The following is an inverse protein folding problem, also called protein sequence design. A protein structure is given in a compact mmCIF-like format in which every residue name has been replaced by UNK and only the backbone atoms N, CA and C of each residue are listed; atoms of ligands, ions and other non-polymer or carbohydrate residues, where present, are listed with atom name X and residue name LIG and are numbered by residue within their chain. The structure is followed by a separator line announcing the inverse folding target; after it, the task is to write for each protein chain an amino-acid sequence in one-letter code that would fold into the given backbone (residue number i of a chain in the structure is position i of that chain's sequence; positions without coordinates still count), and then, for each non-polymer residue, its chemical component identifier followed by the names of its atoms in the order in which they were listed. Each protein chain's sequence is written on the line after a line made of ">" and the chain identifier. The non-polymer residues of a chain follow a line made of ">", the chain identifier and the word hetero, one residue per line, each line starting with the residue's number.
data_IF_745796657227
#
_entry.id   IF_745796657227
#
_cell.length_a   1.000
_cell.length_b   1.000
_cell.length_c   1.000
_cell.angle_alpha   90.00
_cell.angle_beta   90.00
_cell.angle_gamma   90.00
#
_symmetry.space_group_name_H-M   'P 1'
#
loop_
_entity.id
_entity.type
_entity.pdbx_description
1 polymer ?
#
# COMPACT_ATOMS: atom_id res chain seq x y z
N UNK A 1 5.12 -9.05 -17.54
CA UNK A 1 5.27 -7.64 -18.04
C UNK A 1 5.80 -7.02 -16.98
N UNK A 2 4.56 -6.56 -16.31
CA UNK A 2 5.01 -5.59 -14.78
C UNK A 2 5.44 -6.24 -13.72
N UNK A 3 5.91 -7.61 -13.76
CA UNK A 3 6.69 -8.14 -12.39
C UNK A 3 8.53 -7.90 -13.29
N UNK A 4 8.73 -8.16 -14.34
CA UNK A 4 10.20 -7.87 -14.89
C UNK A 4 10.28 -6.67 -15.22
N UNK A 5 9.40 -5.90 -15.11
CA UNK A 5 9.93 -4.10 -15.60
C UNK A 5 9.63 -3.52 -13.85
N UNK A 6 9.15 -2.93 -12.97
CA UNK A 6 8.79 -2.80 -11.85
C UNK A 6 8.84 -3.40 -10.50
N UNK A 7 8.86 -4.74 -11.06
CA UNK A 7 9.56 -5.37 -9.67
C UNK A 7 10.87 -4.95 -9.10
N UNK A 8 11.80 -4.75 -9.49
CA UNK A 8 13.21 -4.45 -8.98
C UNK A 8 12.74 -2.60 -8.35
N UNK A 9 12.09 -1.85 -8.85
CA UNK A 9 11.69 -0.93 -8.37
C UNK A 9 11.10 -0.48 -7.06
N UNK A 10 10.17 -1.76 -7.10
CA UNK A 10 9.20 -1.79 -6.31
C UNK A 10 9.82 -2.15 -4.76
N UNK A 11 11.04 -3.66 -5.05
CA UNK A 11 11.56 -4.26 -4.21
C UNK A 11 12.65 -3.24 -3.48
N UNK A 12 13.12 -2.43 -4.39
CA UNK A 12 14.36 -0.96 -3.68
C UNK A 12 13.20 -0.60 -2.87
N UNK A 13 11.97 0.22 -3.35
CA UNK A 13 11.51 1.32 -2.78
C UNK A 13 10.95 0.15 -1.11
N UNK A 14 10.67 -0.42 -1.52
CA UNK A 14 10.32 -1.82 -0.05
C UNK A 14 11.58 -1.59 1.12
N UNK A 15 12.53 -2.08 0.34
CA UNK A 15 14.04 -1.96 0.55
C UNK A 15 14.71 -0.65 1.71
N UNK A 16 14.03 0.36 0.96
CA UNK A 16 13.87 2.11 1.62
C UNK A 16 13.32 2.29 2.40
N UNK A 17 12.08 1.78 2.39
CA UNK A 17 11.30 2.08 3.55
C UNK A 17 11.31 1.22 4.51
N UNK A 18 11.87 -0.04 4.62
CA UNK A 18 12.27 -0.99 5.59
C UNK A 18 13.25 -0.35 6.38
N UNK A 19 14.10 0.34 5.66
CA UNK A 19 15.36 0.84 6.27
C UNK A 19 15.24 2.56 6.81
N UNK A 20 14.27 3.07 6.42
CA UNK A 20 14.02 4.45 6.61
C UNK A 20 13.02 4.92 7.21
N UNK A 21 12.05 3.58 7.70
CA UNK A 21 11.10 4.20 8.07
C UNK A 21 10.04 2.64 9.04
N UNK A 22 9.50 2.88 9.48
CA UNK A 22 8.05 2.26 10.61
C UNK A 22 7.55 1.04 9.61
N UNK A 23 7.57 1.08 7.76
CA UNK A 23 7.26 0.31 6.97
C UNK A 23 7.05 -1.33 7.22
N UNK A 24 8.04 -1.68 7.65
CA UNK A 24 8.11 -3.19 8.19
C UNK A 24 7.09 -3.69 9.32
N UNK A 25 7.10 -2.44 10.06
CA UNK A 25 5.97 -3.55 11.49
C UNK A 25 4.63 -3.29 10.33
N UNK A 26 3.83 -2.81 9.61
CA UNK A 26 2.96 -3.34 8.65
C UNK A 26 2.38 -4.41 8.76
N UNK A 27 3.81 -5.49 8.33
CA UNK A 27 3.15 -7.16 8.92
C UNK A 27 2.92 -7.31 9.86
N UNK A 28 2.70 -6.62 11.12
CA UNK A 28 1.82 -6.97 12.49
C UNK A 28 0.67 -6.82 12.26
N UNK A 29 0.19 -5.93 10.94
CA UNK A 29 -1.27 -5.40 11.15
C UNK A 29 -2.31 -6.33 10.27
N UNK A 30 -3.25 -6.28 10.73
CA UNK A 30 -4.17 -6.99 9.34
C UNK A 30 -4.85 -6.39 9.00
N UNK A 31 -5.18 -6.34 7.08
CA UNK A 31 -6.06 -5.82 6.49
C UNK A 31 -7.70 -6.13 6.13
N UNK A 32 -7.05 -7.22 5.41
CA UNK A 32 -8.40 -7.93 5.08
C UNK A 32 -8.26 -9.37 5.12
N UNK A 33 -9.14 -10.17 5.99
CA UNK A 33 -8.88 -11.73 6.08
C UNK A 33 -7.83 -12.11 7.13
N UNK A 34 -6.88 -12.51 5.82
CA UNK A 34 -5.62 -13.11 6.76
C UNK A 34 -4.51 -12.37 5.68
N UNK A 35 -4.63 -11.57 5.03
CA UNK A 35 -3.72 -10.44 4.35
C UNK A 35 -3.25 -9.54 5.29
N UNK A 36 -2.00 -9.28 5.59
CA UNK A 36 -1.80 -8.22 6.27
C UNK A 36 -1.54 -6.50 5.77
N UNK A 37 -1.73 -5.94 6.41
CA UNK A 37 -1.15 -4.43 5.87
C UNK A 37 -0.16 -4.27 4.66
N UNK A 38 1.05 -4.83 5.23
CA UNK A 38 2.35 -4.33 4.47
C UNK A 38 2.17 -5.75 2.89
N UNK A 39 1.54 -6.98 3.06
CA UNK A 39 0.98 -7.77 1.98
C UNK A 39 0.02 -6.89 1.15
N UNK A 40 -0.71 -6.08 1.60
CA UNK A 40 -1.80 -5.83 0.90
C UNK A 40 -1.00 -4.50 0.28
N UNK A 41 -0.63 -3.94 1.02
CA UNK A 41 0.21 -2.18 -0.16
C UNK A 41 0.90 -2.65 -1.17
N UNK A 42 1.33 -3.72 -0.97
CA UNK A 42 2.44 -4.44 -1.99
C UNK A 42 1.89 -4.91 -3.19
N UNK A 43 0.82 -5.68 -2.78
CA UNK A 43 -0.39 -5.98 -4.14
C UNK A 43 -0.53 -4.77 -4.90
N UNK A 44 -1.33 -3.40 -4.11
CA UNK A 44 -1.47 -2.41 -4.86
C UNK A 44 -0.63 -1.87 -5.04
N UNK A 45 0.57 -2.04 -5.05
CA UNK A 45 2.45 -1.24 -6.05
C UNK A 45 1.70 -1.63 -7.06
N UNK A 46 1.71 -3.45 -6.83
CA UNK A 46 2.12 -4.24 -8.51
C UNK A 46 1.04 -3.75 -9.49
N UNK A 47 0.03 -3.82 -8.48
CA UNK A 47 -1.74 -3.75 -9.37
C UNK A 47 -1.67 -2.53 -10.03
N UNK A 48 -0.97 -1.09 -9.25
CA UNK A 48 -0.85 0.37 -9.89
C UNK A 48 -0.06 0.61 -10.98
N UNK A 49 1.14 -0.37 -10.54
CA UNK A 49 1.99 -0.17 -12.25
C UNK A 49 1.49 -1.19 -13.42
N UNK A 50 0.49 -2.52 -13.12
CA UNK A 50 0.10 -2.99 -14.02
C UNK A 50 -1.17 -2.16 -14.79
N UNK A 51 -2.18 -1.48 -14.15
CA UNK A 51 -3.39 -0.41 -14.07
C UNK A 51 -2.79 0.67 -15.32
N UNK A 52 -1.28 1.28 -14.84
CA UNK A 52 -0.71 2.12 -15.17
C UNK A 52 -0.20 1.65 -17.02
N UNK A 53 0.91 0.86 -17.13
CA UNK A 53 1.13 0.03 -17.95
C UNK A 53 0.12 -0.36 -19.17
N UNK A 54 -1.03 -1.43 -18.53
CA UNK A 54 -1.93 -1.60 -19.82
C UNK A 54 -2.64 -0.45 -20.28
N UNK A 55 -2.59 0.70 -19.39
CA UNK A 55 -3.85 1.72 -20.08
C UNK A 55 -2.60 2.83 -20.78
N UNK A 56 -1.44 2.27 -21.04
CA UNK A 56 -0.33 3.51 -21.63
C UNK A 56 -0.83 4.69 -20.94
N UNK A 57 -0.90 4.74 -19.30
CA UNK A 57 -0.88 5.60 -18.71
C UNK A 57 0.38 6.87 -18.50
N UNK A 58 0.53 7.96 -18.74
CA UNK A 58 1.69 8.80 -18.40
C UNK A 58 1.79 8.95 -16.76
N UNK A 59 2.50 8.52 -16.28
CA UNK A 59 2.30 8.62 -14.77
C UNK A 59 3.60 8.67 -13.95
N UNK A 60 3.87 9.02 -13.14
CA UNK A 60 5.47 9.27 -11.95
C UNK A 60 5.22 7.86 -11.42
N UNK A 61 6.10 6.74 -12.16
CA UNK A 61 6.27 5.73 -11.18
C UNK A 61 6.43 5.63 -9.93
N UNK A 62 7.84 6.39 -9.65
CA UNK A 62 8.15 6.51 -8.52
C UNK A 62 7.06 7.44 -7.15
N UNK A 63 6.57 8.18 -7.53
CA UNK A 63 5.48 8.68 -6.24
C UNK A 63 3.90 7.93 -6.53
N UNK A 64 4.44 6.85 -7.46
CA UNK A 64 2.73 5.94 -7.90
C UNK A 64 3.23 4.73 -6.91
N UNK A 65 4.20 4.21 -7.08
CA UNK A 65 4.85 3.24 -5.74
C UNK A 65 4.86 3.13 -4.82
N UNK A 66 5.41 4.58 -4.49
CA UNK A 66 5.79 4.69 -3.32
C UNK A 66 4.28 5.24 -2.38
N UNK A 67 4.08 6.21 -3.16
CA UNK A 67 2.31 6.31 -2.55
C UNK A 67 1.38 5.11 -2.30
N UNK A 68 1.63 4.25 -3.13
CA UNK A 68 0.82 3.15 -2.73
C UNK A 68 1.25 1.75 -2.04
N UNK A 69 2.77 2.00 -1.20
CA UNK A 69 3.26 1.54 -0.11
C UNK A 69 2.65 2.21 1.02
N UNK A 70 2.49 3.56 0.57
CA UNK A 70 2.54 4.33 2.09
C UNK A 70 1.01 4.57 2.33
N UNK A 71 -0.28 3.95 1.33
CA UNK A 71 -1.88 4.61 1.34
C UNK A 71 -2.33 4.05 2.80
N UNK A 72 -2.28 2.89 3.69
CA UNK A 72 -2.59 2.20 4.24
C UNK A 72 -1.35 2.34 5.76
N UNK A 73 -0.54 3.28 5.90
CA UNK A 73 0.37 3.40 6.63
C UNK A 73 0.24 3.60 7.70
N UNK A 74 -1.31 3.11 8.60
CA UNK A 74 -1.21 3.86 9.99
C UNK A 74 -0.81 3.04 11.19
N UNK A 75 -0.15 1.85 11.05
CA UNK A 75 0.59 1.32 12.25
C UNK A 75 -0.02 1.28 13.51
N UNK A 76 -1.44 0.62 13.26
CA UNK A 76 -2.04 -0.10 14.38
C UNK A 76 -3.09 -0.91 13.80
N UNK A 77 -3.77 -1.98 14.89
CA UNK A 77 -4.68 -3.01 14.32
C UNK A 77 -5.94 -2.42 14.51
N UNK A 78 -6.74 -2.28 13.91
CA UNK A 78 -7.96 -1.91 13.23
C UNK A 78 -9.00 -2.44 13.72
N UNK A 79 -8.54 -3.41 13.86
CA UNK A 79 -9.84 -4.99 14.61
C UNK A 79 -10.20 -4.86 15.91
N UNK A 80 -9.02 -4.63 16.66
CA UNK A 80 -9.42 -3.94 18.07
C UNK A 80 -10.11 -3.34 18.45
N UNK A 81 -11.66 -3.56 18.42
CA UNK A 81 -12.65 -2.82 18.75
C UNK A 81 -12.71 -2.22 20.18
N UNK A 82 -11.78 -2.65 20.81
CA UNK A 82 -11.13 -1.91 22.41
C UNK A 82 -10.59 -0.89 22.38
N UNK A 83 -10.42 -0.54 20.98
CA UNK A 83 -9.44 1.07 21.18
C UNK A 83 -9.84 2.18 20.74
N UNK A 84 -11.36 2.00 20.00
CA UNK A 84 -12.10 3.21 19.73
C UNK A 84 -11.96 3.44 18.45
N UNK A 85 -11.38 2.45 17.69
CA UNK A 85 -10.96 2.77 15.64
C UNK A 85 -12.29 2.40 15.01
N UNK A 86 -13.97 3.03 15.55
CA UNK A 86 -14.94 3.39 14.89
C UNK A 86 -14.69 4.35 13.26
N UNK A 87 -15.25 3.80 12.42
CA UNK A 87 -14.86 4.64 11.40
C UNK A 87 -13.26 5.11 10.66
N UNK A 88 -13.03 3.72 11.09
CA UNK A 88 -11.34 3.57 10.81
C UNK A 88 -11.56 3.72 9.16
N UNK A 89 -12.30 3.34 7.98
CA UNK A 89 -12.60 3.98 6.51
C UNK A 89 -12.46 4.95 5.96
N UNK A 90 -12.88 6.27 7.38
CA UNK A 90 -12.53 8.00 7.22
C UNK A 90 -11.42 8.69 7.76
N UNK A 91 -10.66 7.48 8.87
CA UNK A 91 -9.97 8.27 9.15
C UNK A 91 -8.71 7.88 9.17
N UNK A 92 -8.19 6.35 8.68
CA UNK A 92 -6.88 6.14 8.38
C UNK A 92 -6.03 6.55 7.18
N UNK A 93 -6.62 6.95 6.70
CA UNK A 93 -5.96 8.36 5.54
C UNK A 93 -4.92 9.20 6.10
N UNK A 94 -5.78 10.13 7.15
CA UNK A 94 -5.05 11.26 7.60
C UNK A 94 -4.11 10.36 8.81
N UNK A 95 -4.12 9.36 9.09
CA UNK A 95 -3.36 8.74 10.10
C UNK A 95 -2.39 8.29 9.46
N UNK A 96 -2.55 7.63 8.07
CA UNK A 96 -1.41 7.55 7.06
C UNK A 96 -0.76 8.06 6.71
N UNK A 97 -1.11 9.41 6.60
CA UNK A 97 -0.61 10.61 5.80
C UNK A 97 0.79 11.10 7.16
N UNK A 98 -0.11 11.29 8.00
CA UNK A 98 0.51 11.89 9.80
C UNK A 98 1.78 11.09 9.94
N UNK A 99 1.98 9.54 9.78
CA UNK A 99 2.41 8.65 10.32
C UNK A 99 3.39 8.89 8.88
N UNK A 100 3.17 8.97 7.68
CA UNK A 100 4.07 8.80 6.28
C UNK A 100 5.15 10.08 6.60
N UNK A 101 4.33 11.59 7.09
CA UNK A 101 5.23 12.75 7.10
C UNK A 101 6.02 12.84 8.79
N UNK A 102 6.01 11.53 9.68
CA UNK A 102 6.84 11.83 10.73
C UNK A 102 8.24 10.93 10.42
N UNK A 103 8.07 10.29 9.44
CA UNK A 103 9.07 9.08 9.12
C UNK A 103 9.55 9.72 7.59
N UNK A 104 9.40 10.20 6.63
CA UNK A 104 9.86 10.79 5.32
C UNK A 104 9.63 12.37 4.93
N UNK A 105 10.21 12.55 3.88
CA UNK A 105 9.73 13.37 3.02
C UNK A 105 8.56 13.27 1.76
N UNK A 106 7.60 13.30 1.54
CA UNK A 106 6.58 13.21 1.03
C UNK A 106 6.63 14.43 -0.16
N UNK A 107 6.10 13.70 -1.28
CA UNK A 107 5.99 14.60 -2.81
C UNK A 107 4.47 14.98 -2.49
N UNK A 108 3.87 16.25 -3.13
CA UNK A 108 2.84 16.29 -3.00
C UNK A 108 1.79 15.14 -3.55
N UNK A 109 2.39 14.62 -5.01
CA UNK A 109 1.45 13.12 -5.80
C UNK A 109 0.91 12.55 -4.34
N UNK A 110 2.28 11.69 -3.46
CA UNK A 110 2.33 10.69 -2.72
C UNK A 110 1.36 11.00 -1.67
N UNK A 111 1.81 12.54 -0.82
CA UNK A 111 0.46 12.66 0.21
C UNK A 111 -0.63 12.47 -0.41
N UNK A 112 -1.29 13.28 -1.67
CA UNK A 112 -2.78 12.96 -2.00
C UNK A 112 -3.32 11.41 -2.64
N UNK A 113 -1.74 10.72 -3.10
CA UNK A 113 -2.32 9.07 -2.92
C UNK A 113 -2.73 8.64 -1.57
N UNK A 114 -2.00 9.22 -0.53
CA UNK A 114 -2.09 8.58 0.76
C UNK A 114 -3.60 8.97 1.60
N UNK A 115 -4.45 10.52 0.88
CA UNK A 115 -4.94 11.08 1.76
C UNK A 115 -6.26 10.69 0.83
N UNK A 116 -5.98 10.66 -0.45
CA UNK A 116 -7.60 10.46 -1.63
C UNK A 116 -7.85 9.24 -1.66
N UNK A 117 -7.00 8.05 -1.31
CA UNK A 117 -7.00 6.45 -1.94
C UNK A 117 -8.83 6.25 -1.33
N UNK A 118 -9.23 6.49 -0.14
CA UNK A 118 -10.38 6.11 0.24
C UNK A 118 -11.71 6.72 -0.46
N UNK A 119 -11.49 7.47 -1.44
CA UNK A 119 -12.79 7.96 -2.66
C UNK A 119 -13.53 6.30 -2.84
N UNK A 120 -14.96 6.67 -3.24
CA UNK A 120 -16.01 8.01 -2.63
C UNK A 120 -16.06 7.58 -1.09
N UNK A 121 -15.81 6.66 -0.40
CA UNK A 121 -16.22 6.55 1.16
C UNK A 121 -15.50 8.30 1.69
N UNK A 122 -14.23 8.84 1.40
CA UNK A 122 -13.77 10.00 2.22
C UNK A 122 -14.34 10.90 0.81
N UNK A 123 -15.02 12.07 0.97
CA UNK A 123 -16.17 12.85 -0.38
C UNK A 123 -15.03 13.68 -1.24
N UNK A 124 -13.98 13.66 -1.36
CA UNK A 124 -12.87 14.60 -1.63
C UNK A 124 -12.27 14.15 -2.81
N UNK A 125 -12.49 14.17 -4.46
CA UNK A 125 -12.03 12.91 -5.21
C UNK A 125 -10.37 13.24 -5.14
N UNK A 126 -9.39 12.02 -5.61
CA UNK A 126 -8.10 12.32 -5.78
C UNK A 126 -7.89 12.97 -6.71
N UNK A 127 -6.66 14.06 -6.60
CA UNK A 127 -6.44 15.39 -7.89
C UNK A 127 -5.33 14.94 -8.94
N UNK A 128 -4.36 13.93 -8.68
CA UNK A 128 -3.91 13.21 -9.60
C UNK A 128 -4.26 11.88 -10.48
N UNK A 129 -3.47 11.87 -11.48
CA UNK A 129 -3.98 10.55 -12.15
C UNK A 129 -3.17 9.33 -11.31
N UNK A 130 -1.98 9.33 -10.69
CA UNK A 130 -1.51 8.42 -9.59
C UNK A 130 -2.61 8.02 -8.68
N UNK A 131 -3.24 9.23 -8.08
CA UNK A 131 -3.76 8.89 -6.92
C UNK A 131 -5.35 8.60 -7.07
N UNK A 132 -5.79 8.71 -8.36
CA UNK A 132 -6.57 7.71 -9.21
C UNK A 132 -6.27 6.36 -9.16
N UNK A 133 -5.39 5.79 -10.10
CA UNK A 133 -4.92 4.67 -10.27
C UNK A 133 -4.76 3.55 -8.69
N UNK A 134 -4.22 4.34 -7.87
CA UNK A 134 -4.06 4.02 -6.34
C UNK A 134 -4.94 3.62 -5.87
N UNK A 135 -6.29 4.44 -5.90
CA UNK A 135 -7.85 4.56 -5.69
C UNK A 135 -8.76 3.11 -6.21
N UNK A 136 -8.72 3.20 -7.58
CA UNK A 136 -9.11 1.40 -8.48
C UNK A 136 -8.12 0.74 -7.85
N UNK A 137 -6.72 0.32 -7.58
CA UNK A 137 -6.21 -0.95 -7.32
C UNK A 137 -6.23 -1.22 -5.79
N UNK A 138 -6.20 -0.66 -5.11
CA UNK A 138 -6.52 -0.34 -3.43
C UNK A 138 -8.35 -1.49 -3.52
N UNK A 139 -8.92 -1.12 -4.03
CA UNK A 139 -10.48 -1.67 -4.25
C UNK A 139 -10.42 -2.86 -4.79
N UNK A 140 -10.14 -3.36 -5.81
CA UNK A 140 -9.83 -4.37 -6.62
C UNK A 140 -8.88 -5.26 -5.75
N UNK A 141 -7.87 -5.05 -5.31
CA UNK A 141 -7.31 -5.72 -3.86
C UNK A 141 -8.16 -5.95 -2.73
N UNK A 142 -8.30 -5.44 -2.33
CA UNK A 142 -9.70 -5.32 -1.42
C UNK A 142 -10.20 -6.49 -1.25
N UNK A 143 -10.85 -6.37 -2.63
CA UNK A 143 -12.25 -7.27 -3.04
C UNK A 143 -11.72 -8.48 -3.34
N UNK A 144 -10.49 -8.69 -4.13
CA UNK A 144 -9.61 -10.16 -4.30
C UNK A 144 -9.08 -10.89 -2.63
N UNK A 145 -8.96 -9.90 -1.65
CA UNK A 145 -8.58 -10.53 -0.62
C UNK A 145 -9.77 -11.28 0.23
N UNK A 146 -11.04 -10.51 -0.08
CA UNK A 146 -11.94 -10.59 0.87
C UNK A 146 -12.61 -12.36 0.01
N UNK A 147 -12.69 -12.04 -1.20
CA UNK A 147 -12.97 -13.22 -1.52
C UNK A 147 -12.33 -14.61 -2.02
N UNK A 148 -10.90 -14.13 -1.70
CA UNK A 148 -9.62 -14.97 -1.84
C UNK A 148 -9.84 -15.95 -3.55
N UNK A 149 -10.15 -14.81 -4.34
CA UNK A 149 -9.80 -14.86 -6.07
C UNK A 149 -8.85 -15.15 -6.16
N UNK A 150 -7.92 -15.78 -6.36
CA UNK A 150 -6.63 -16.16 -6.34
C UNK A 150 -6.65 -15.50 -8.16
N UNK A 151 -6.51 -14.41 -8.31
CA UNK A 151 -5.98 -13.41 -9.87
C UNK A 151 -5.01 -13.02 -10.14
N UNK A 152 -4.12 -12.89 -8.36
CA UNK A 152 -2.58 -12.67 -8.61
C UNK A 152 -2.27 -13.65 -7.69
N UNK A 153 -1.70 -14.82 -7.72
CA UNK A 153 -0.78 -16.02 -7.28
C UNK A 153 0.82 -15.26 -8.21
N UNK A 154 1.22 -14.12 -7.50
CA UNK A 154 2.84 -14.19 -7.62
C UNK A 154 3.64 -14.81 -6.28
N UNK A 155 4.43 -15.34 -6.63
CA UNK A 155 5.29 -16.08 -5.81
C UNK A 155 6.33 -15.11 -5.12
N UNK A 156 5.51 -14.63 -4.31
CA UNK A 156 6.42 -13.38 -3.78
C UNK A 156 6.56 -13.32 -2.31
N UNK A 157 7.86 -13.71 -1.95
CA UNK A 157 8.71 -14.04 -0.84
C UNK A 157 9.13 -15.19 -0.08
N UNK A 158 9.60 -16.25 -1.48
CA UNK A 158 10.46 -17.42 -0.85
C UNK A 158 12.12 -16.91 -0.46
N UNK A 159 12.47 -15.53 -0.52
CA UNK A 159 13.92 -15.37 0.12
C UNK A 159 13.99 -14.20 1.22
N UNK A 160 13.33 -14.51 2.02
CA UNK A 160 14.20 -13.54 3.31
C UNK A 160 15.15 -15.03 3.85
N UNK A 161 17.07 -14.06 3.61
CA UNK A 161 17.96 -14.65 4.48
C UNK A 161 17.72 -14.08 5.55
N UNK A 162 17.85 -14.86 6.64
CA UNK A 162 17.84 -14.55 7.84
C UNK A 162 16.58 -14.53 9.15
N UNK A 163 16.55 -15.78 9.55
CA UNK A 163 16.68 -16.43 11.06
C UNK A 163 17.42 -17.61 11.12
N UNK A 164 18.69 -17.63 11.26
CA UNK A 164 18.87 -18.91 12.33
C UNK A 164 18.62 -18.23 13.97
N UNK A 165 17.52 -19.34 14.36
CA UNK A 165 17.59 -19.03 15.34
C UNK A 165 18.28 -19.97 16.26
N UNK A 166 19.76 -19.47 16.79
CA UNK A 166 20.75 -20.20 17.66
C UNK A 166 19.82 -19.94 19.32
N UNK A 167 18.92 -20.68 19.75
CA UNK A 167 19.91 -21.55 20.59
C UNK A 167 18.99 -23.23 20.87
#
# INVERSE_FOLDING_TARGET
>A
MVLKEYGPIIEDTIAQLSKNSRFSQTTKYMQHGKTSVYEHCIKVAYMSCWIASKLRLNVDYASLIRGALLHDYFLYDWHDKNKGHRLHGFFHPRKALQNAREDLELTPKEENIILRHMFPLTPIPPYYLESWIVCIADKFCAINEIFRINVIQQKMHKRIPGRRISV
#
